data_IF_839850545888
#
_entry.id   IF_839850545888
#
_cell.length_a   1.000
_cell.length_b   1.000
_cell.length_c   1.000
_cell.angle_alpha   90.00
_cell.angle_beta   90.00
_cell.angle_gamma   90.00
#
_symmetry.space_group_name_H-M   'P 1'
#
loop_
_entity.id
_entity.type
_entity.pdbx_description
1 polymer ?
#
# COMPACT_ATOMS: atom_id res chain seq x y z
N UNK A 1 -4.72 -14.93 -5.70
CA UNK A 1 -4.17 -14.84 -4.29
C UNK A 1 -4.68 -13.12 -3.82
N UNK A 2 -3.50 -12.58 -3.91
CA UNK A 2 -3.29 -10.63 -4.27
C UNK A 2 -4.46 -10.21 -5.10
N UNK A 3 -4.85 -10.59 -6.11
CA UNK A 3 -5.71 -10.28 -7.05
C UNK A 3 -7.49 -10.67 -6.54
N UNK A 4 -7.27 -11.13 -5.84
CA UNK A 4 -8.77 -11.70 -4.57
C UNK A 4 -9.27 -10.72 -3.70
N UNK A 5 -7.76 -10.43 -3.04
CA UNK A 5 -8.01 -9.12 -2.40
C UNK A 5 -8.77 -7.91 -3.40
N UNK A 6 -8.57 -8.05 -4.25
CA UNK A 6 -9.29 -7.23 -5.16
C UNK A 6 -10.35 -7.59 -5.41
N UNK A 7 -10.70 -8.93 -6.15
CA UNK A 7 -11.72 -8.48 -7.15
C UNK A 7 -13.19 -8.78 -6.23
N UNK A 8 -13.47 -9.00 -5.18
CA UNK A 8 -15.04 -9.51 -4.49
C UNK A 8 -15.54 -8.38 -3.37
N UNK A 9 -16.13 -7.64 -4.32
CA UNK A 9 -17.13 -6.70 -3.16
C UNK A 9 -18.54 -7.64 -2.20
N UNK A 10 -17.98 -9.33 -2.16
CA UNK A 10 -18.83 -10.35 -1.48
C UNK A 10 -17.50 -10.81 -0.51
N UNK A 11 -16.45 -10.30 -0.36
CA UNK A 11 -15.41 -10.60 1.06
C UNK A 11 -16.25 -10.38 2.21
N UNK A 12 -16.46 -11.69 2.81
CA UNK A 12 -17.25 -12.05 3.98
C UNK A 12 -15.96 -11.37 5.61
N UNK A 13 -14.60 -11.85 5.17
CA UNK A 13 -13.79 -11.34 5.95
C UNK A 13 -12.14 -10.14 5.46
N UNK A 14 -12.31 -9.11 5.22
CA UNK A 14 -11.14 -8.81 4.48
C UNK A 14 -10.31 -8.66 5.12
N UNK A 15 -10.47 -8.50 6.49
CA UNK A 15 -9.33 -8.45 7.44
C UNK A 15 -8.34 -9.29 7.43
N UNK A 16 -9.26 -10.82 7.31
CA UNK A 16 -8.65 -12.40 7.16
C UNK A 16 -7.64 -12.50 6.38
N UNK A 17 -7.97 -11.79 4.87
CA UNK A 17 -7.38 -11.93 3.56
C UNK A 17 -6.09 -10.79 4.16
N UNK A 18 -6.31 -9.64 4.55
CA UNK A 18 -4.80 -8.87 4.39
C UNK A 18 -4.12 -9.10 5.65
N UNK A 19 -4.65 -9.78 6.25
CA UNK A 19 -3.16 -10.34 7.16
C UNK A 19 -2.85 -12.03 6.43
N UNK A 20 -3.36 -12.83 5.62
CA UNK A 20 -2.90 -13.83 5.26
C UNK A 20 -2.14 -12.82 4.22
N UNK A 21 -2.57 -12.25 3.10
CA UNK A 21 -1.37 -11.31 2.50
C UNK A 21 0.16 -10.92 3.41
N UNK A 22 -0.28 -10.20 4.11
CA UNK A 22 0.82 -9.87 4.77
C UNK A 22 1.70 -10.96 5.20
N UNK A 23 1.05 -12.34 6.11
CA UNK A 23 1.90 -13.67 6.56
C UNK A 23 2.79 -13.95 4.98
N UNK A 24 2.28 -14.22 4.52
CA UNK A 24 2.85 -14.69 3.23
C UNK A 24 4.00 -13.74 2.22
N UNK A 25 3.94 -12.47 2.54
CA UNK A 25 4.60 -11.83 1.68
C UNK A 25 5.95 -11.29 2.68
N UNK A 26 5.31 -11.70 4.23
CA UNK A 26 6.73 -11.36 5.09
C UNK A 26 7.43 -12.87 4.96
N UNK A 27 7.27 -13.90 4.34
CA UNK A 27 7.31 -15.52 4.40
C UNK A 27 8.47 -15.09 3.04
N UNK A 28 7.95 -14.24 2.04
CA UNK A 28 8.69 -14.35 0.78
C UNK A 28 10.12 -13.46 0.81
N UNK A 29 9.81 -12.13 1.60
CA UNK A 29 10.56 -11.30 2.04
C UNK A 29 11.78 -11.73 2.79
N UNK A 30 11.89 -12.36 3.68
CA UNK A 30 12.69 -13.53 4.55
C UNK A 30 13.57 -14.52 3.91
N UNK A 31 12.35 -14.99 2.57
CA UNK A 31 13.37 -15.97 1.40
C UNK A 31 14.25 -15.13 0.44
N UNK A 32 14.15 -14.04 0.16
CA UNK A 32 14.41 -13.04 -0.68
C UNK A 32 14.16 -13.29 -2.05
N UNK A 33 13.05 -12.88 -1.72
CA UNK A 33 11.31 -12.80 -3.04
C UNK A 33 11.44 -11.74 -2.98
N UNK A 34 11.52 -10.36 -2.13
CA UNK A 34 11.44 -9.10 -2.33
C UNK A 34 11.26 -8.86 -3.94
N UNK A 35 11.99 -8.96 -4.87
CA UNK A 35 11.68 -8.50 -6.43
C UNK A 35 10.22 -8.92 -6.52
N UNK A 36 9.69 -10.33 -6.67
CA UNK A 36 8.50 -10.55 -6.87
C UNK A 36 7.59 -10.27 -6.11
N UNK A 37 7.85 -9.93 -4.79
CA UNK A 37 6.43 -9.20 -3.73
C UNK A 37 6.33 -7.99 -4.68
N UNK A 38 7.60 -6.83 -4.94
CA UNK A 38 7.46 -5.67 -5.56
C UNK A 38 6.80 -5.91 -7.00
N UNK A 39 6.79 -6.68 -7.96
CA UNK A 39 6.06 -6.91 -9.11
C UNK A 39 4.78 -7.04 -8.56
N UNK A 40 4.27 -7.76 -7.69
CA UNK A 40 2.86 -8.40 -7.60
C UNK A 40 1.93 -6.85 -7.02
N UNK A 41 2.94 -6.59 -6.18
CA UNK A 41 2.38 -5.22 -5.24
C UNK A 41 1.98 -3.97 -6.31
N UNK A 42 3.24 -3.61 -7.39
CA UNK A 42 2.37 -3.00 -8.36
C UNK A 42 1.30 -2.83 -9.55
N UNK A 43 1.13 -4.65 -9.68
CA UNK A 43 0.25 -4.98 -10.41
C UNK A 43 -0.81 -4.65 -9.36
N UNK A 44 -1.02 -4.69 -8.59
CA UNK A 44 -2.32 -4.80 -7.23
C UNK A 44 -2.18 -3.14 -7.34
N UNK A 45 -1.53 -2.48 -7.45
CA UNK A 45 -1.62 -1.56 -6.50
C UNK A 45 -2.68 -0.49 -7.43
N UNK A 46 -2.24 -0.63 -8.79
CA UNK A 46 -3.35 0.30 -9.94
C UNK A 46 -4.28 -0.26 -10.08
N UNK A 47 -4.95 -1.49 -9.71
CA UNK A 47 -6.07 -2.19 -9.33
C UNK A 47 -6.80 -1.83 -8.08
N UNK A 48 -6.53 -1.64 -7.08
CA UNK A 48 -6.67 -0.78 -5.82
C UNK A 48 -6.83 0.27 -5.95
N UNK A 49 -6.09 1.16 -6.83
CA UNK A 49 -6.49 2.39 -6.35
C UNK A 49 -7.67 2.97 -6.97
N UNK A 50 -8.20 2.22 -8.19
CA UNK A 50 -9.10 2.42 -8.90
C UNK A 50 -10.32 2.22 -8.35
N UNK A 51 -10.42 1.81 -7.22
CA UNK A 51 -12.01 1.11 -6.69
C UNK A 51 -12.62 2.19 -5.73
N UNK A 52 -13.80 1.91 -5.98
CA UNK A 52 -14.99 2.61 -5.08
C UNK A 52 -15.84 1.79 -3.78
N UNK A 53 -15.72 1.91 -2.48
CA UNK A 53 -15.13 3.36 -2.13
C UNK A 53 -13.82 3.68 -2.07
N UNK A 54 -13.39 5.06 -1.49
CA UNK A 54 -12.02 5.45 -1.87
C UNK A 54 -11.39 5.34 -0.52
N UNK A 55 -12.47 4.81 0.57
CA UNK A 55 -11.45 4.62 2.11
C UNK A 55 -11.45 3.54 1.77
N UNK A 56 -12.08 2.41 1.02
CA UNK A 56 -11.66 1.12 0.94
C UNK A 56 -10.43 0.76 -0.11
N UNK A 57 -10.19 1.17 -0.90
CA UNK A 57 -8.88 1.58 -1.56
C UNK A 57 -7.36 1.73 -0.67
N UNK A 58 -8.13 2.78 -0.18
CA UNK A 58 -6.82 3.56 0.85
C UNK A 58 -6.47 2.38 2.04
N UNK A 59 -7.49 1.62 2.79
CA UNK A 59 -6.91 0.85 3.46
C UNK A 59 -6.36 -0.01 3.17
N UNK A 60 -6.62 -0.71 1.86
CA UNK A 60 -6.33 -1.72 1.05
C UNK A 60 -4.87 -1.53 0.24
N UNK A 61 -4.74 -0.76 0.20
CA UNK A 61 -3.43 0.42 -0.35
C UNK A 61 -2.71 0.06 1.15
N UNK A 62 -3.10 1.16 1.71
CA UNK A 62 -2.13 0.68 3.21
C UNK A 62 -1.63 -0.64 3.48
N UNK A 63 -2.51 -1.90 3.67
CA UNK A 63 -1.93 -3.03 4.12
C UNK A 63 -1.02 -3.55 2.87
N UNK A 64 -1.36 -3.19 1.67
CA UNK A 64 -0.57 -3.89 0.70
C UNK A 64 0.41 -3.41 0.93
N UNK A 65 0.92 -2.33 1.18
CA UNK A 65 2.29 -1.14 0.87
C UNK A 65 2.72 -2.04 2.30
N UNK A 66 2.18 -1.74 3.54
CA UNK A 66 2.95 -2.07 4.75
C UNK A 66 2.94 -3.69 4.37
N UNK A 67 2.63 -4.80 4.27
CA UNK A 67 2.92 -5.66 3.78
C UNK A 67 4.11 -6.16 2.62
N UNK A 68 4.21 -5.47 2.19
CA UNK A 68 5.57 -5.62 0.88
C UNK A 68 6.94 -4.86 1.45
N UNK A 69 6.86 -3.81 2.83
CA UNK A 69 7.95 -3.32 3.50
C UNK A 69 8.66 -3.75 3.71
N UNK A 70 9.93 -4.30 4.09
CA UNK A 70 11.07 -5.19 4.09
C UNK A 70 11.48 -4.81 5.62
N UNK A 71 11.05 -3.34 6.44
CA UNK A 71 11.45 -2.91 7.44
C UNK A 71 9.63 -3.44 8.48
N UNK A 72 10.75 -4.57 9.41
CA UNK A 72 10.20 -5.34 10.25
C UNK A 72 9.69 -4.73 11.49
N UNK A 73 10.38 -3.37 11.62
CA UNK A 73 9.47 -3.11 12.34
C UNK A 73 8.77 -1.36 12.26
N UNK A 74 8.72 -1.18 10.78
CA UNK A 74 6.88 -0.48 10.39
C UNK A 74 5.87 -1.77 10.33
N UNK A 75 6.41 -2.20 9.81
CA UNK A 75 5.80 -3.41 9.36
C UNK A 75 4.90 -4.13 10.38
N UNK A 76 5.03 -4.65 10.73
CA UNK A 76 4.83 -5.38 12.23
C UNK A 76 4.14 -4.60 13.58
N UNK A 77 4.75 -2.83 13.33
CA UNK A 77 3.85 -2.22 14.57
C UNK A 77 2.61 -1.74 13.67
N UNK A 78 2.78 -1.07 12.80
CA UNK A 78 1.51 -0.45 11.89
C UNK A 78 0.32 -1.34 10.85
N UNK A 79 0.88 -2.83 10.88
CA UNK A 79 -0.16 -3.67 10.25
C UNK A 79 -1.11 -4.03 11.53
N UNK A 80 -1.12 -3.99 12.57
CA UNK A 80 -2.02 -4.68 13.41
C UNK A 80 -3.65 -3.12 13.58
N UNK A 81 -2.60 -2.22 13.78
CA UNK A 81 -2.80 -0.94 13.66
C UNK A 81 -4.27 -0.50 12.64
N UNK A 82 -3.92 -0.84 11.16
CA UNK A 82 -4.47 -0.48 9.83
C UNK A 82 -5.39 -1.82 10.22
N UNK A 83 -4.99 -2.68 10.47
CA UNK A 83 -5.92 -3.96 10.09
C UNK A 83 -7.56 -3.59 11.15
N UNK A 84 -7.13 -3.17 12.49
CA UNK A 84 -8.06 -2.75 13.34
C UNK A 84 -9.34 -1.61 12.76
N UNK A 85 -8.92 -0.74 11.89
CA UNK A 85 -9.55 0.55 11.70
C UNK A 85 -10.61 -0.01 10.28
N UNK A 86 -10.16 -1.03 9.49
CA UNK A 86 -11.50 -2.02 8.93
C UNK A 86 -13.01 -1.17 9.27
N UNK A 87 -13.47 -1.79 10.79
CA UNK A 87 -14.57 -1.24 10.85
C UNK A 87 -14.38 0.48 11.68
N UNK A 88 -13.60 1.05 11.70
CA UNK A 88 -13.36 2.31 12.16
C UNK A 88 -13.90 3.75 11.47
N UNK A 89 -14.53 4.65 11.84
CA UNK A 89 -14.72 5.99 10.76
C UNK A 89 -13.66 6.00 10.23
N UNK A 90 -13.34 6.49 8.79
CA UNK A 90 -12.34 7.02 8.39
C UNK A 90 -11.87 8.68 9.02
N UNK A 91 -10.65 8.01 9.33
CA UNK A 91 -10.01 10.02 10.09
C UNK A 91 -8.47 9.94 9.54
N UNK A 92 -8.12 11.35 9.79
CA UNK A 92 -6.96 11.81 9.47
C UNK A 92 -5.72 10.96 10.12
N UNK A 93 -6.10 9.78 10.79
CA UNK A 93 -5.03 8.85 11.36
C UNK A 93 -4.86 7.82 10.00
N UNK A 94 -5.43 7.61 9.07
CA UNK A 94 -5.95 7.03 7.78
C UNK A 94 -4.75 7.26 6.84
N UNK A 95 -5.36 8.71 6.50
CA UNK A 95 -4.58 9.31 5.75
C UNK A 95 -2.93 9.26 6.26
N UNK A 96 -2.98 9.73 6.97
CA UNK A 96 -1.51 9.86 7.71
C UNK A 96 -0.94 8.37 7.63
N UNK A 97 -1.28 6.98 8.00
CA UNK A 97 -0.97 5.61 7.83
C UNK A 97 -0.15 5.06 6.45
N UNK A 98 -1.08 5.97 5.36
CA UNK A 98 -1.06 6.16 3.91
C UNK A 98 0.04 6.47 3.67
N UNK A 99 0.09 7.65 3.72
CA UNK A 99 1.20 8.66 3.67
C UNK A 99 2.48 8.27 4.02
N UNK A 100 2.32 7.89 4.90
CA UNK A 100 3.59 6.72 5.83
C UNK A 100 3.95 5.79 4.80
N UNK A 101 3.01 4.76 4.98
CA UNK A 101 3.28 3.65 4.31
C UNK A 101 3.38 3.67 2.55
N UNK A 102 2.92 4.35 1.96
CA UNK A 102 3.12 4.89 0.73
C UNK A 102 4.54 5.44 0.57
N UNK A 103 4.97 6.53 1.59
CA UNK A 103 6.55 6.85 1.23
C UNK A 103 8.07 5.31 1.52
N UNK A 104 7.71 5.08 2.84
CA UNK A 104 8.22 3.76 2.99
C UNK A 104 8.40 2.77 2.42
N UNK A 105 7.48 2.42 1.40
CA UNK A 105 7.19 1.28 0.42
C UNK A 105 7.58 2.39 -0.89
N UNK A 106 7.98 3.70 -1.13
CA UNK A 106 8.46 4.13 -2.26
C UNK A 106 10.10 4.34 -1.99
N UNK A 107 10.52 4.12 -1.06
CA UNK A 107 12.17 4.71 -0.75
C UNK A 107 12.78 2.96 -0.89
N UNK A 108 11.82 1.89 -0.68
CA UNK A 108 12.58 0.88 -0.87
C UNK A 108 12.49 0.02 -2.20
N UNK A 109 11.92 0.31 -3.11
CA UNK A 109 12.04 0.48 -4.56
C UNK A 109 13.32 0.96 -4.97
N UNK A 110 14.30 0.10 -5.72
CA UNK A 110 15.61 0.31 -5.99
C UNK A 110 15.52 1.02 -7.70
N UNK A 111 14.16 0.13 -7.90
CA UNK A 111 13.82 0.16 -9.53
C UNK A 111 13.49 1.53 -10.38
N UNK A 112 14.00 2.10 -11.25
CA UNK A 112 13.46 2.86 -11.56
C UNK A 112 12.16 2.78 -12.05
N UNK A 113 11.99 2.08 -13.24
CA UNK A 113 10.95 1.54 -14.01
C UNK A 113 9.71 0.71 -12.70
N UNK A 114 10.07 0.40 -11.60
CA UNK A 114 8.89 0.12 -9.96
C UNK A 114 8.36 1.90 -9.55
N UNK A 115 9.56 2.08 -9.55
CA UNK A 115 9.01 3.87 -8.96
C UNK A 115 8.06 4.25 -9.98
N UNK A 116 8.70 4.28 -11.45
CA UNK A 116 7.35 4.94 -12.37
C UNK A 116 6.14 4.01 -12.23
N UNK A 117 5.87 3.01 -12.38
CA UNK A 117 4.84 2.46 -12.21
C UNK A 117 4.41 2.42 -11.11
N UNK A 118 4.83 3.04 -9.84
CA UNK A 118 4.19 3.69 -8.47
C UNK A 118 3.26 4.89 -8.70
N UNK A 119 4.30 6.06 -9.58
CA UNK A 119 3.59 7.52 -9.59
C UNK A 119 2.59 6.76 -10.33
N UNK A 120 2.71 6.29 -11.26
CA UNK A 120 1.44 5.81 -12.72
C UNK A 120 0.16 5.55 -12.19
N UNK A 121 0.34 4.25 -11.01
CA UNK A 121 -0.86 4.23 -10.37
C UNK A 121 -1.73 5.14 -9.63
N UNK A 122 -0.68 6.09 -8.85
CA UNK A 122 -1.14 7.53 -7.87
C UNK A 122 -2.22 8.42 -8.84
N UNK A 123 -0.90 8.85 -10.12
CA UNK A 123 -1.15 10.11 -11.56
C UNK A 123 -2.24 9.92 -11.75
N UNK A 124 -2.92 8.72 -12.33
CA UNK A 124 -4.27 8.27 -13.40
C UNK A 124 -5.65 8.89 -12.05
N UNK A 125 -5.19 8.76 -10.72
CA UNK A 125 -6.82 8.52 -9.99
C UNK A 125 -6.42 10.15 -9.13
N UNK A 126 -4.89 10.72 -9.21
CA UNK A 126 -4.85 11.71 -8.56
C UNK A 126 -5.96 12.94 -9.19
N UNK A 127 -7.00 13.00 -9.60
CA UNK A 127 -7.72 14.14 -10.11
C UNK A 127 -9.02 13.35 -9.51
N UNK A 128 -9.04 12.64 -8.88
CA UNK A 128 -10.44 11.98 -7.83
C UNK A 128 -10.33 11.71 -6.53
N UNK A 129 -8.71 11.78 -6.17
CA UNK A 129 -8.45 11.71 -4.84
C UNK A 129 -7.14 12.65 -4.54
N UNK A 130 -7.62 13.76 -3.94
CA UNK A 130 -6.53 14.59 -3.44
C UNK A 130 -5.37 13.73 -2.10
N UNK A 131 -5.76 13.37 -1.82
CA UNK A 131 -4.59 12.13 -0.69
C UNK A 131 -3.40 11.38 -1.76
N UNK A 132 -3.93 11.52 -3.30
CA UNK A 132 -3.11 10.40 -3.76
C UNK A 132 -1.80 11.18 -4.43
N UNK A 133 -2.62 12.81 -4.69
CA UNK A 133 -1.83 13.92 -5.12
C UNK A 133 -0.87 14.35 -3.83
N UNK A 134 -1.41 14.44 -2.57
CA UNK A 134 -0.52 14.52 -1.62
C UNK A 134 0.40 13.36 -1.03
N UNK A 135 0.41 12.18 -1.28
CA UNK A 135 1.08 11.42 -1.62
C UNK A 135 2.33 11.32 -2.72
N UNK A 136 2.31 11.80 -3.50
CA UNK A 136 3.31 12.10 -5.10
C UNK A 136 4.26 13.31 -4.45
N UNK A 137 3.44 14.50 -3.91
CA UNK A 137 3.94 15.90 -3.38
C UNK A 137 4.78 15.36 -1.82
N UNK A 138 4.22 14.60 -0.64
CA UNK A 138 5.39 13.89 -0.25
C UNK A 138 6.82 13.39 -0.40
N UNK A 139 6.45 12.27 -1.56
CA UNK A 139 7.29 11.90 -2.22
C UNK A 139 8.52 12.47 -2.80
N UNK A 140 8.53 13.56 -3.14
CA UNK A 140 9.30 14.60 -3.77
C UNK A 140 9.79 15.13 -2.52
N UNK A 141 8.87 15.47 -2.32
CA UNK A 141 9.93 16.39 -1.09
C UNK A 141 10.74 15.83 0.10
N UNK A 142 10.29 14.38 -0.07
CA UNK A 142 11.47 13.46 0.39
C UNK A 142 12.62 13.00 -0.04
N UNK A 143 12.51 13.21 -1.60
CA UNK A 143 13.88 12.55 -2.80
C UNK A 143 14.57 14.08 -2.44
N UNK A 144 14.20 15.29 -2.14
CA UNK A 144 14.48 17.03 -2.53
C UNK A 144 16.02 17.04 -1.06
N UNK A 145 15.20 16.59 0.04
CA UNK A 145 15.46 16.75 1.42
C UNK A 145 16.46 15.28 1.65
N UNK A 146 16.58 14.53 0.69
CA UNK A 146 17.96 13.32 0.97
C UNK A 146 19.05 13.66 -0.46
N UNK A 147 18.64 14.53 -0.90
CA UNK A 147 19.89 15.20 -1.78
C UNK A 147 20.70 16.04 -1.56
#
# INVERSE_FOLDING_TARGET
MVLEFAASTQQLYPQILAYTVFAVFRALINAHYSAKVNEWTLLSMTSIAQRKPIRMAIWGLTCLMLSACPSHTIADALFPLTLSRFSARFEELDNRLFLLAGREYYLQLTNIEQRRQFEQAFTNESNTEKLYADLLAHIQDTILSSS
#
